data_IF_808689654256
#
_entry.id   IF_808689654256
#
_cell.length_a   1.000
_cell.length_b   1.000
_cell.length_c   1.000
_cell.angle_alpha   90.00
_cell.angle_beta   90.00
_cell.angle_gamma   90.00
#
_symmetry.space_group_name_H-M   'P 1'
#
loop_
_entity.id
_entity.type
_entity.pdbx_description
1 polymer ?
#
# COMPACT_ATOMS: atom_id res chain seq x y z
N UNK A 1 -6.87 -35.88 76.19
CA UNK A 1 -5.11 -35.83 75.78
C UNK A 1 -5.67 -35.83 74.22
N UNK A 2 -5.74 -35.16 73.34
CA UNK A 2 -5.41 -35.68 71.84
C UNK A 2 -4.16 -35.77 71.50
N UNK A 3 -4.17 -37.12 70.95
CA UNK A 3 -2.90 -37.77 70.49
C UNK A 3 -2.78 -37.13 69.30
N UNK A 4 -1.81 -35.96 69.08
CA UNK A 4 -1.04 -35.85 67.37
C UNK A 4 -0.41 -36.77 67.13
N UNK A 5 -1.08 -37.71 65.92
CA UNK A 5 -0.30 -38.65 65.55
C UNK A 5 1.09 -37.89 64.53
N UNK A 6 2.21 -37.88 64.42
CA UNK A 6 2.96 -37.36 63.68
C UNK A 6 3.40 -38.64 62.00
N UNK A 7 3.07 -37.30 61.22
CA UNK A 7 3.16 -37.57 59.58
C UNK A 7 4.35 -39.04 59.60
N UNK A 8 3.80 -40.09 58.58
CA UNK A 8 4.83 -41.07 58.29
C UNK A 8 5.60 -40.28 57.00
N UNK A 9 6.73 -40.41 57.07
CA UNK A 9 7.72 -40.27 55.83
C UNK A 9 6.90 -40.44 54.36
N UNK A 10 6.11 -41.37 54.53
CA UNK A 10 5.43 -41.87 53.19
C UNK A 10 3.98 -40.79 53.27
N UNK A 11 3.48 -40.39 54.52
CA UNK A 11 2.39 -39.40 53.84
C UNK A 11 3.24 -37.85 53.20
N UNK A 12 4.50 -37.70 53.74
CA UNK A 12 5.35 -36.62 53.28
C UNK A 12 5.35 -36.54 51.91
N UNK A 13 6.17 -37.99 51.17
CA UNK A 13 6.68 -37.98 49.91
C UNK A 13 5.21 -38.03 49.45
N UNK A 14 3.96 -38.88 49.55
CA UNK A 14 3.03 -38.25 48.98
C UNK A 14 2.30 -37.04 48.47
N UNK A 15 2.07 -35.86 49.36
CA UNK A 15 1.93 -34.85 49.67
C UNK A 15 2.93 -34.12 48.79
N UNK A 16 3.88 -34.32 48.71
CA UNK A 16 5.18 -33.70 47.82
C UNK A 16 4.72 -33.94 46.64
N UNK A 17 4.41 -35.39 46.44
CA UNK A 17 4.23 -35.50 44.62
C UNK A 17 3.04 -35.56 44.08
N UNK A 18 1.71 -35.49 45.07
CA UNK A 18 0.49 -35.07 44.52
C UNK A 18 0.68 -33.36 44.23
N UNK A 19 1.61 -32.32 45.63
CA UNK A 19 1.34 -30.89 44.95
C UNK A 19 2.21 -30.71 44.09
N UNK A 20 3.10 -31.36 43.52
CA UNK A 20 4.03 -30.85 42.09
C UNK A 20 3.43 -31.50 40.97
N UNK A 21 1.88 -32.42 41.28
CA UNK A 21 1.25 -33.03 40.05
C UNK A 21 0.07 -31.55 39.74
N UNK A 22 -0.41 -30.92 40.83
CA UNK A 22 -1.36 -30.03 40.70
C UNK A 22 -0.69 -28.81 40.21
N UNK A 23 0.50 -28.19 41.03
CA UNK A 23 1.25 -27.07 40.65
C UNK A 23 1.94 -27.13 39.04
N UNK A 24 2.03 -28.62 38.27
CA UNK A 24 2.48 -29.10 36.80
C UNK A 24 1.26 -28.39 36.18
N UNK A 25 -0.24 -28.58 36.32
CA UNK A 25 -1.26 -28.74 35.91
C UNK A 25 -1.97 -27.12 35.74
N UNK A 26 -1.38 -26.56 37.15
CA UNK A 26 -2.06 -25.30 36.66
C UNK A 26 -1.29 -24.47 36.12
N UNK A 27 0.19 -24.55 36.09
CA UNK A 27 1.02 -24.27 35.28
C UNK A 27 1.00 -24.29 33.68
N UNK A 28 0.58 -25.63 33.33
CA UNK A 28 0.43 -25.93 32.28
C UNK A 28 -1.22 -25.33 31.52
N UNK A 29 -2.12 -25.01 32.57
CA UNK A 29 -3.52 -23.88 31.94
C UNK A 29 -2.90 -22.49 32.16
N UNK A 30 -1.98 -22.37 33.10
CA UNK A 30 -1.59 -20.99 32.99
C UNK A 30 -1.11 -20.63 31.50
N UNK A 31 0.19 -21.25 30.95
CA UNK A 31 0.89 -21.32 30.11
C UNK A 31 -0.01 -21.19 28.85
N UNK A 32 -1.05 -22.25 28.88
CA UNK A 32 -1.46 -22.37 27.39
C UNK A 32 -2.30 -20.65 27.10
N UNK A 33 -3.15 -20.56 28.58
CA UNK A 33 -4.43 -19.27 29.12
C UNK A 33 -3.44 -18.22 28.02
N UNK A 34 -2.54 -17.93 28.52
CA UNK A 34 -1.27 -16.54 28.41
C UNK A 34 -0.99 -16.93 26.44
N UNK A 35 -0.55 -17.91 25.92
CA UNK A 35 -0.69 -18.10 24.77
C UNK A 35 -1.90 -17.88 23.82
N UNK A 36 -3.09 -18.52 24.00
CA UNK A 36 -4.17 -17.96 23.92
C UNK A 36 -4.74 -16.53 23.53
N UNK A 37 -4.53 -16.13 24.59
CA UNK A 37 -4.36 -14.50 24.94
C UNK A 37 -3.42 -13.98 23.68
N UNK A 38 -2.77 -14.27 23.90
CA UNK A 38 -1.68 -13.32 22.97
C UNK A 38 -2.26 -13.71 21.21
N UNK A 39 -2.39 -15.15 21.11
CA UNK A 39 -2.90 -15.49 19.62
C UNK A 39 -4.26 -14.78 19.61
N UNK A 40 -5.12 -14.36 20.36
CA UNK A 40 -6.53 -13.48 20.10
C UNK A 40 -6.12 -12.04 20.31
N UNK A 41 -5.44 -11.56 20.70
CA UNK A 41 -5.03 -10.26 20.47
C UNK A 41 -4.03 -9.97 19.03
N UNK A 42 -3.15 -10.85 18.99
CA UNK A 42 -2.67 -10.63 17.49
C UNK A 42 -3.85 -10.57 16.28
N UNK A 43 -4.92 -11.68 16.16
CA UNK A 43 -5.57 -11.76 15.15
C UNK A 43 -6.82 -10.71 15.62
N UNK A 44 -7.28 -9.83 16.82
CA UNK A 44 -7.68 -8.98 16.68
C UNK A 44 -6.78 -7.42 16.14
N UNK A 45 -5.66 -7.36 16.54
CA UNK A 45 -4.30 -6.29 15.97
C UNK A 45 -4.91 -6.94 13.95
N UNK A 46 -4.63 -7.78 13.79
CA UNK A 46 -4.96 -8.11 12.01
C UNK A 46 -5.82 -7.59 11.38
N UNK A 47 -7.26 -8.11 12.26
CA UNK A 47 -9.02 -7.66 11.94
C UNK A 47 -8.62 -5.94 11.82
N UNK A 48 -8.24 -4.91 12.85
CA UNK A 48 -8.11 -3.60 12.93
C UNK A 48 -7.31 -2.78 12.03
N UNK A 49 -5.86 -3.70 11.70
CA UNK A 49 -5.56 -3.17 10.69
C UNK A 49 -6.22 -3.50 9.10
N UNK A 50 -6.80 -5.04 8.91
CA UNK A 50 -7.83 -4.35 7.60
C UNK A 50 -8.81 -3.75 7.28
N UNK A 51 -9.55 -3.66 8.55
CA UNK A 51 -10.49 -2.51 8.86
C UNK A 51 -10.36 -1.47 8.46
N UNK A 52 -9.10 -0.78 9.15
CA UNK A 52 -9.18 0.51 8.51
C UNK A 52 -7.89 1.15 7.77
N UNK A 53 -6.88 0.19 7.75
CA UNK A 53 -5.40 0.26 6.90
C UNK A 53 -6.00 0.68 4.89
N UNK A 54 -6.40 -0.52 4.69
CA UNK A 54 -6.79 0.39 3.08
C UNK A 54 -8.18 0.83 2.85
N UNK A 55 -9.03 0.94 3.85
CA UNK A 55 -10.15 1.94 3.74
C UNK A 55 -9.65 3.13 3.97
N UNK A 56 -8.72 4.12 4.49
CA UNK A 56 -7.97 5.05 4.17
C UNK A 56 -7.96 5.39 2.90
N UNK A 57 -6.59 4.80 2.41
CA UNK A 57 -6.24 4.84 1.09
C UNK A 57 -7.30 4.78 -0.14
N UNK A 58 -8.61 3.64 0.01
CA UNK A 58 -10.03 4.22 -0.62
C UNK A 58 -10.69 5.42 -1.15
N UNK A 59 -10.39 6.14 0.52
CA UNK A 59 -11.30 7.51 0.44
C UNK A 59 -10.51 8.27 -0.76
N UNK A 60 -9.30 8.28 -0.75
CA UNK A 60 -8.59 9.04 -1.75
C UNK A 60 -8.05 8.71 -2.89
N UNK A 61 -8.14 7.00 -3.41
CA UNK A 61 -8.54 6.81 -4.55
C UNK A 61 -9.61 7.11 -5.08
N UNK A 62 -10.75 7.33 -4.33
CA UNK A 62 -12.03 7.81 -5.19
C UNK A 62 -12.15 8.97 -6.01
N UNK A 63 -11.14 9.24 -5.17
CA UNK A 63 -10.78 11.01 -5.85
C UNK A 63 -10.19 11.12 -6.73
N UNK A 64 -9.19 10.14 -7.15
CA UNK A 64 -8.26 9.96 -8.32
C UNK A 64 -8.90 10.56 -9.69
N UNK A 65 -8.09 10.84 -10.47
CA UNK A 65 -8.70 11.87 -11.70
C UNK A 65 -9.88 13.11 -11.96
N UNK A 66 -9.47 13.47 -10.66
CA UNK A 66 -11.05 14.42 -10.30
C UNK A 66 -10.33 15.69 -11.12
N UNK A 67 -11.44 16.35 -11.64
CA UNK A 67 -11.39 17.53 -12.73
C UNK A 67 -9.64 17.09 -13.67
N UNK A 68 -9.42 15.95 -14.15
CA UNK A 68 -8.17 15.70 -15.18
C UNK A 68 -9.01 15.89 -16.44
N UNK A 69 -8.14 16.26 -17.43
CA UNK A 69 -7.90 16.70 -18.70
C UNK A 69 -9.03 16.21 -19.87
N UNK A 70 -9.46 14.65 -19.28
CA UNK A 70 -10.12 13.58 -19.59
C UNK A 70 -10.42 12.83 -18.54
N UNK A 71 -12.17 12.46 -18.56
CA UNK A 71 -12.93 11.56 -18.38
C UNK A 71 -12.27 10.12 -18.07
N UNK A 72 -11.09 9.87 -18.56
CA UNK A 72 -10.04 8.75 -18.43
C UNK A 72 -9.09 8.34 -18.10
N UNK A 73 -8.41 7.17 -17.43
CA UNK A 73 -7.39 6.99 -16.77
C UNK A 73 -6.73 6.45 -17.04
N UNK A 74 -5.43 6.49 -18.02
CA UNK A 74 -4.49 5.78 -18.39
C UNK A 74 -3.04 6.24 -18.78
N UNK A 75 -2.12 5.60 -19.06
CA UNK A 75 -0.33 6.17 -19.33
C UNK A 75 0.04 7.25 -19.88
N UNK A 76 -1.44 8.42 -20.47
CA UNK A 76 -1.13 9.37 -21.62
C UNK A 76 -1.94 11.06 -21.39
N UNK A 77 -2.56 10.49 -20.45
CA UNK A 77 -3.89 11.42 -20.07
C UNK A 77 -3.45 11.95 -19.29
N UNK A 78 -3.74 13.83 -19.27
CA UNK A 78 -2.89 15.11 -18.94
C UNK A 78 -3.43 14.78 -16.93
N UNK A 79 -3.03 14.89 -16.28
CA UNK A 79 -3.52 15.04 -14.65
C UNK A 79 -4.39 13.16 -14.42
N UNK A 80 -4.10 12.42 -15.43
CA UNK A 80 -4.65 11.14 -15.16
C UNK A 80 -4.36 10.55 -13.64
N UNK A 81 -5.42 10.53 -12.87
CA UNK A 81 -6.00 9.82 -11.37
C UNK A 81 -4.97 9.00 -10.90
N UNK A 82 -4.30 8.19 -11.81
CA UNK A 82 -3.07 7.24 -11.80
C UNK A 82 -1.78 7.52 -12.57
N UNK A 83 -0.68 7.48 -11.66
CA UNK A 83 0.39 8.47 -12.03
C UNK A 83 1.67 7.22 -12.84
N UNK A 84 1.94 7.10 -13.74
CA UNK A 84 2.74 6.95 -14.22
C UNK A 84 3.76 7.05 -15.09
N UNK A 85 3.28 8.19 -16.31
CA UNK A 85 4.51 8.50 -17.00
C UNK A 85 4.50 10.26 -17.16
N UNK A 86 5.59 10.96 -16.97
CA UNK A 86 6.10 12.24 -17.40
C UNK A 86 6.75 12.30 -18.61
N UNK A 87 7.14 13.60 -18.95
CA UNK A 87 8.31 13.79 -19.97
C UNK A 87 9.35 13.16 -20.38
N UNK A 88 9.83 12.59 -18.83
CA UNK A 88 11.06 11.89 -19.10
C UNK A 88 10.33 10.02 -19.30
N UNK A 89 9.24 10.06 -19.56
CA UNK A 89 8.99 8.36 -20.22
C UNK A 89 9.47 8.36 -21.45
N UNK A 90 9.33 9.62 -22.32
CA UNK A 90 9.82 9.24 -23.69
C UNK A 90 11.34 9.78 -23.93
N UNK A 91 11.86 8.91 -24.45
CA UNK A 91 13.57 8.88 -25.64
C UNK A 91 13.07 9.24 -26.71
N UNK A 92 14.19 10.53 -26.54
CA UNK A 92 14.31 11.95 -28.17
C UNK A 92 13.11 12.33 -28.51
N UNK A 93 12.72 13.10 -27.62
CA UNK A 93 11.51 13.83 -27.43
C UNK A 93 12.90 15.49 -27.95
N UNK A 94 12.58 16.12 -28.83
CA UNK A 94 12.67 17.90 -29.14
C UNK A 94 12.45 18.94 -27.91
N UNK A 95 12.73 19.51 -27.59
CA UNK A 95 12.55 20.51 -26.87
C UNK A 95 10.87 21.04 -27.13
N UNK A 96 10.19 21.12 -28.38
CA UNK A 96 8.98 21.73 -28.88
C UNK A 96 8.14 20.57 -28.72
N UNK A 97 8.57 19.24 -28.91
CA UNK A 97 7.89 18.12 -29.01
C UNK A 97 7.29 17.98 -27.42
N UNK A 98 8.39 17.80 -26.53
CA UNK A 98 8.04 18.05 -25.16
C UNK A 98 7.12 18.89 -24.57
N UNK A 99 6.45 20.11 -25.36
CA UNK A 99 5.66 20.98 -24.82
C UNK A 99 4.21 20.59 -25.33
N UNK A 100 3.95 19.68 -26.39
CA UNK A 100 3.03 19.06 -27.00
C UNK A 100 2.29 17.34 -26.66
N UNK A 101 3.55 16.45 -25.76
CA UNK A 101 3.69 15.47 -25.50
C UNK A 101 2.53 15.09 -24.30
N UNK A 102 1.92 14.20 -24.82
CA UNK A 102 0.94 13.98 -23.34
C UNK A 102 1.68 12.85 -22.05
N UNK A 103 1.48 13.38 -21.47
CA UNK A 103 1.63 12.31 -19.87
C UNK A 103 0.75 12.50 -18.94
N UNK A 104 1.00 11.51 -18.07
CA UNK A 104 0.08 11.93 -16.78
C UNK A 104 0.63 13.16 -16.30
N UNK A 105 2.04 13.44 -15.62
CA UNK A 105 2.35 14.54 -14.97
C UNK A 105 2.51 15.53 -15.95
N UNK A 106 2.03 16.81 -15.74
CA UNK A 106 2.24 17.86 -17.20
C UNK A 106 3.61 18.64 -17.82
N UNK A 107 4.17 18.59 -18.15
CA UNK A 107 5.49 18.69 -18.98
C UNK A 107 6.60 20.19 -17.98
N UNK A 108 6.23 21.08 -17.73
CA UNK A 108 6.62 21.74 -16.70
C UNK A 108 7.19 20.93 -15.57
N UNK A 109 6.33 20.01 -14.93
CA UNK A 109 7.46 19.37 -13.83
C UNK A 109 8.02 18.92 -14.79
N UNK A 110 9.49 19.55 -14.56
CA UNK A 110 10.79 18.52 -15.65
C UNK A 110 11.80 18.31 -14.74
N UNK A 111 11.94 19.02 -13.35
CA UNK A 111 13.06 18.24 -12.42
C UNK A 111 12.80 17.27 -11.54
N UNK A 112 14.02 16.87 -10.69
CA UNK A 112 14.07 15.62 -9.90
C UNK A 112 13.01 15.13 -9.87
N UNK A 113 11.63 15.63 -9.07
CA UNK A 113 10.65 15.18 -8.88
C UNK A 113 9.53 13.97 -9.81
N UNK A 114 10.10 14.78 -10.90
CA UNK A 114 9.58 13.96 -12.08
C UNK A 114 10.31 12.58 -12.79
N UNK A 115 11.19 12.09 -12.23
CA UNK A 115 11.81 10.90 -11.91
C UNK A 115 10.54 9.96 -11.88
N UNK A 116 10.88 8.57 -12.84
CA UNK A 116 10.20 7.09 -13.20
C UNK A 116 10.26 6.72 -11.70
N UNK A 117 11.51 6.81 -11.14
CA UNK A 117 10.97 6.24 -9.91
C UNK A 117 9.92 6.86 -8.29
N UNK A 118 9.46 7.90 -8.55
CA UNK A 118 8.61 8.61 -7.88
C UNK A 118 7.14 8.11 -8.48
N UNK A 119 6.90 7.21 -9.59
CA UNK A 119 5.86 7.05 -10.14
C UNK A 119 5.06 5.78 -9.53
N UNK A 120 3.77 5.42 -10.33
CA UNK A 120 3.23 3.62 -10.07
C UNK A 120 4.28 3.07 -10.77
N UNK A 121 4.64 2.07 -10.01
CA UNK A 121 5.50 1.19 -10.42
C UNK A 121 5.29 -0.67 -9.90
N UNK A 122 5.71 -1.46 -10.47
CA UNK A 122 5.60 -3.17 -9.99
C UNK A 122 6.91 -3.27 -9.58
N UNK A 123 6.92 -4.09 -9.09
CA UNK A 123 8.07 -4.32 -8.10
C UNK A 123 9.46 -3.77 -7.73
N UNK A 124 9.03 -2.53 -7.12
CA UNK A 124 10.07 -1.60 -6.74
C UNK A 124 10.47 -1.57 -5.23
N UNK A 125 9.36 -1.66 -4.64
CA UNK A 125 9.31 -1.56 -3.34
C UNK A 125 10.11 -2.38 -2.31
N UNK A 126 9.87 -2.29 -0.88
CA UNK A 126 10.61 -3.67 0.63
C UNK A 126 9.72 -4.37 0.29
N UNK A 127 10.02 -5.92 0.59
CA UNK A 127 8.68 -6.70 1.05
C UNK A 127 9.48 -8.07 1.60
N UNK A 128 9.03 -8.52 2.65
CA UNK A 128 9.36 -9.50 3.51
C UNK A 128 9.02 -10.95 2.45
N UNK A 129 8.45 -10.93 0.72
CA UNK A 129 8.30 -12.28 0.68
C UNK A 129 9.50 -12.73 -0.32
N UNK A 130 9.41 -13.77 -0.90
CA UNK A 130 9.74 -13.89 -2.35
C UNK A 130 10.12 -13.01 -3.94
N UNK A 131 8.98 -11.64 -3.82
CA UNK A 131 8.82 -11.03 -4.75
C UNK A 131 9.10 -9.01 -4.19
N UNK A 132 9.33 -8.66 -4.73
CA UNK A 132 9.18 -7.17 -4.43
C UNK A 132 7.57 -6.14 -4.58
N UNK A 133 7.15 -5.34 -3.44
CA UNK A 133 6.01 -5.13 -3.37
C UNK A 133 5.71 -3.69 -4.67
N UNK A 134 4.72 -3.41 -4.66
CA UNK A 134 4.77 -2.30 -5.72
C UNK A 134 4.48 -0.89 -4.74
N UNK A 135 4.56 -0.14 -6.10
CA UNK A 135 4.45 1.17 -5.66
C UNK A 135 3.05 1.66 -6.11
N UNK A 136 2.23 2.51 -5.94
CA UNK A 136 0.86 3.38 -5.93
C UNK A 136 1.04 4.06 -6.09
N UNK A 137 0.96 5.76 -6.95
CA UNK A 137 0.62 6.90 -7.08
C UNK A 137 -0.62 7.07 -8.17
N UNK A 138 -1.63 8.08 -7.38
CA UNK A 138 -2.53 8.86 -7.35
C UNK A 138 -2.05 9.70 -7.25
N UNK A 139 -3.37 11.03 -8.62
CA UNK A 139 -3.37 11.92 -8.04
C UNK A 139 -4.92 12.91 -8.63
N UNK A 140 -5.02 14.19 -8.01
CA UNK A 140 -6.59 14.88 -7.90
C UNK A 140 -6.08 16.03 -7.55
N UNK A 141 -6.92 16.85 -8.23
CA UNK A 141 -6.98 18.39 -8.20
C UNK A 141 -7.76 18.39 -6.36
N UNK A 142 -7.03 19.38 -6.09
CA UNK A 142 -7.94 20.23 -4.60
C UNK A 142 -9.12 20.53 -4.83
N UNK A 143 -9.85 20.20 -4.06
CA UNK A 143 -11.17 20.38 -4.40
C UNK A 143 -12.34 21.38 -2.84
N UNK A 144 -11.45 20.41 -1.83
CA UNK A 144 -12.18 20.87 -0.52
C UNK A 144 -11.09 21.36 0.61
N UNK A 145 -11.90 22.84 0.79
CA UNK A 145 -10.66 23.57 1.59
C UNK A 145 -11.02 23.45 3.01
N UNK A 146 -11.63 22.58 3.55
CA UNK A 146 -11.45 21.72 4.90
C UNK A 146 -10.35 20.59 4.78
N UNK A 147 -10.49 20.16 3.52
CA UNK A 147 -9.95 18.78 3.53
C UNK A 147 -8.39 18.85 4.03
N UNK A 148 -7.78 17.60 4.37
CA UNK A 148 -6.45 17.19 4.17
C UNK A 148 -5.88 16.35 3.07
N UNK A 149 -4.66 16.25 2.96
CA UNK A 149 -4.01 15.04 2.05
C UNK A 149 -3.82 13.73 3.21
N UNK A 150 -2.86 12.45 2.23
CA UNK A 150 -2.84 11.77 3.22
C UNK A 150 -1.82 11.78 4.56
N UNK A 151 -1.12 12.80 4.18
CA UNK A 151 -0.07 13.00 5.23
C UNK A 151 -0.21 13.87 6.23
N UNK A 152 -1.49 14.74 5.91
CA UNK A 152 -2.47 15.52 7.24
C UNK A 152 -2.60 16.83 7.11
N UNK A 153 -1.84 17.23 5.88
CA UNK A 153 -1.34 18.87 5.48
C UNK A 153 -2.74 19.41 4.79
N UNK A 154 -3.50 20.58 5.46
CA UNK A 154 -4.35 20.99 5.23
C UNK A 154 -4.70 21.25 3.69
N UNK A 155 -5.72 21.22 3.18
CA UNK A 155 -5.83 21.56 1.61
C UNK A 155 -6.43 23.41 1.94
N UNK A 156 -6.07 24.35 1.31
CA UNK A 156 -6.63 25.73 1.55
C UNK A 156 -7.58 26.14 0.68
N UNK A 157 -8.17 27.32 0.70
CA UNK A 157 -8.82 28.17 -0.61
C UNK A 157 -8.25 28.12 -1.71
N UNK A 158 -6.74 29.00 -1.35
CA UNK A 158 -5.80 28.89 -2.27
C UNK A 158 -4.97 27.85 -3.30
N UNK A 159 -5.07 26.76 -2.80
CA UNK A 159 -5.00 25.49 -3.53
C UNK A 159 -6.06 25.11 -4.58
N UNK A 160 -6.93 25.22 -3.79
CA UNK A 160 -7.81 25.65 -4.90
C UNK A 160 -8.11 26.39 -6.21
N UNK A 161 -8.27 27.48 -5.92
CA UNK A 161 -7.92 29.03 -6.84
C UNK A 161 -6.60 28.56 -7.48
N UNK A 162 -5.74 28.22 -7.39
CA UNK A 162 -4.72 27.94 -8.03
C UNK A 162 -4.56 26.22 -9.04
N UNK A 163 -5.23 25.45 -8.83
CA UNK A 163 -5.61 24.52 -9.36
C UNK A 163 -4.73 23.76 -8.80
N UNK A 164 -4.55 23.41 -7.87
CA UNK A 164 -3.36 22.67 -6.92
C UNK A 164 -3.76 21.07 -7.24
N UNK A 165 -2.87 20.01 -7.83
CA UNK A 165 -2.85 19.09 -7.66
C UNK A 165 -2.39 18.37 -6.50
N UNK A 166 -2.86 17.58 -6.01
CA UNK A 166 -2.46 16.58 -4.74
C UNK A 166 -1.77 14.95 -5.44
N UNK A 167 -0.90 15.02 -5.24
CA UNK A 167 0.02 13.64 -5.80
C UNK A 167 0.25 12.89 -4.67
N UNK A 168 -0.33 11.45 -4.21
CA UNK A 168 0.03 10.79 -3.29
C UNK A 168 0.25 9.64 -3.32
N UNK A 169 1.58 8.99 -3.09
CA UNK A 169 2.43 7.28 -3.04
C UNK A 169 2.51 6.74 -2.17
N UNK A 170 1.95 5.73 -2.56
CA UNK A 170 1.52 4.28 -1.75
C UNK A 170 2.23 3.04 -1.85
N UNK A 171 3.57 3.15 -1.03
CA UNK A 171 4.57 2.11 -0.67
C UNK A 171 4.87 1.30 0.56
N UNK A 172 5.55 0.46 0.46
CA UNK A 172 6.33 -0.06 1.89
C UNK A 172 7.43 0.56 2.00
N UNK A 173 7.83 1.18 3.02
CA UNK A 173 8.98 1.48 3.97
C UNK A 173 9.11 0.87 5.21
N UNK A 174 10.65 1.02 6.07
CA UNK A 174 10.94 0.23 7.43
C UNK A 174 10.52 0.87 8.09
N UNK A 175 9.87 0.69 9.24
CA UNK A 175 9.58 1.40 10.67
C UNK A 175 10.19 0.74 11.88
N UNK A 176 11.66 1.72 11.87
CA UNK A 176 12.25 0.92 13.46
C UNK A 176 13.29 -0.20 12.18
N UNK A 177 13.17 -1.31 13.40
CA UNK A 177 13.93 -2.56 13.29
C UNK A 177 13.57 -2.82 11.35
N UNK A 178 14.93 -3.64 11.55
CA UNK A 178 15.08 -4.58 9.61
C UNK A 178 13.91 -6.00 9.99
N UNK A 179 13.28 -5.92 8.95
CA UNK A 179 12.10 -6.51 8.53
C UNK A 179 10.76 -5.92 9.06
N UNK A 180 10.71 -4.84 10.20
CA UNK A 180 9.43 -4.14 9.77
C UNK A 180 9.12 -3.60 9.02
N UNK A 181 7.82 -3.98 8.42
CA UNK A 181 7.51 -2.96 6.85
C UNK A 181 6.51 -2.06 7.40
N UNK A 182 5.78 -1.35 6.87
CA UNK A 182 4.84 -0.54 6.92
C UNK A 182 4.67 0.14 5.57
N UNK A 183 3.38 0.19 5.36
CA UNK A 183 2.61 0.68 3.95
C UNK A 183 2.25 2.29 4.42
N UNK A 184 3.17 3.15 3.79
CA UNK A 184 3.34 4.67 4.28
C UNK A 184 2.66 5.26 3.07
N UNK A 185 1.94 6.81 2.89
CA UNK A 185 2.12 7.74 2.39
C UNK A 185 2.59 9.24 2.08
N UNK A 186 2.98 9.02 0.86
CA UNK A 186 3.81 10.38 1.01
C UNK A 186 3.23 11.42 -0.25
N UNK A 187 2.94 12.43 0.15
CA UNK A 187 2.24 13.73 -0.57
C UNK A 187 3.20 14.58 -0.79
N UNK A 188 2.48 15.08 -1.94
CA UNK A 188 3.46 16.28 -3.03
C UNK A 188 2.52 16.60 -3.86
N UNK A 189 2.52 18.35 -4.15
CA UNK A 189 1.51 19.32 -4.35
C UNK A 189 2.30 19.97 -5.77
N UNK A 190 1.00 20.72 -6.84
CA UNK A 190 2.02 20.93 -7.68
C UNK A 190 0.82 22.14 -8.45
N UNK A 191 1.16 23.40 -8.77
CA UNK A 191 -0.36 24.22 -9.56
C UNK A 191 -0.12 24.22 -10.61
N UNK A 192 -1.95 24.54 -10.96
CA UNK A 192 -1.89 24.89 -12.49
C UNK A 192 -2.83 25.92 -13.31
N UNK A 193 -3.23 26.33 -12.35
CA UNK A 193 -3.46 27.73 -12.63
C UNK A 193 -2.85 29.02 -12.46
N UNK A 194 -1.78 29.35 -12.37
CA UNK A 194 -0.79 30.16 -12.41
C UNK A 194 -0.57 30.72 -13.34
N UNK A 195 0.22 31.91 -13.57
CA UNK A 195 1.17 32.32 -14.64
C UNK A 195 1.91 31.85 -14.97
N UNK A 196 2.17 31.66 -16.67
CA UNK A 196 3.49 30.78 -17.03
C UNK A 196 4.80 31.14 -16.43
N UNK A 197 4.89 31.71 -16.36
CA UNK A 197 6.20 32.16 -15.47
C UNK A 197 6.28 31.95 -13.96
N UNK A 198 5.08 31.17 -13.36
CA UNK A 198 5.08 30.90 -11.95
C UNK A 198 4.54 29.41 -11.93
N UNK A 199 4.67 28.90 -13.16
CA UNK A 199 4.44 27.30 -12.95
C UNK A 199 5.78 26.67 -12.42
N UNK A 200 5.36 25.59 -11.21
CA UNK A 200 6.64 25.27 -10.83
C UNK A 200 7.06 24.02 -11.57
N UNK A 201 8.47 23.83 -11.16
CA UNK A 201 9.21 22.81 -12.21
C UNK A 201 9.33 21.82 -11.39
N UNK A 202 8.89 21.57 -9.99
CA UNK A 202 8.50 20.10 -9.07
C UNK A 202 7.42 20.04 -8.57
N UNK A 203 7.48 19.05 -7.96
CA UNK A 203 6.28 18.14 -7.41
C UNK A 203 6.77 18.63 -5.70
N UNK A 204 6.36 19.88 -5.43
CA UNK A 204 6.68 19.89 -3.99
C UNK A 204 6.13 19.17 -2.55
N UNK A 205 7.03 18.67 -1.70
CA UNK A 205 6.99 17.64 -0.81
C UNK A 205 6.71 16.12 -1.15
N UNK A 206 7.11 15.84 -2.37
CA UNK A 206 6.70 14.46 -3.03
C UNK A 206 8.63 14.13 -2.43
N UNK A 207 8.06 12.94 -1.53
CA UNK A 207 9.68 12.68 -1.28
C UNK A 207 10.59 13.15 -0.16
N UNK A 208 9.60 13.76 0.71
CA UNK A 208 10.23 15.01 1.58
C UNK A 208 10.08 14.47 2.96
N UNK A 209 8.91 13.71 2.23
CA UNK A 209 8.12 12.74 4.10
C UNK A 209 7.71 11.58 4.05
N UNK A 210 6.74 10.59 4.71
CA UNK A 210 5.70 9.60 4.78
C UNK A 210 5.11 9.59 5.65
N UNK A 211 4.01 9.23 5.72
CA UNK A 211 3.29 8.95 7.06
C UNK A 211 2.95 7.41 7.23
N UNK A 212 2.86 6.90 8.19
CA UNK A 212 2.56 5.46 8.28
C UNK A 212 0.79 5.33 7.98
N UNK A 213 0.07 4.53 7.14
CA UNK A 213 -0.97 4.10 7.25
C UNK A 213 -1.16 3.06 7.80
N UNK A 214 -0.87 2.04 7.50
CA UNK A 214 -0.75 0.48 8.19
C UNK A 214 0.93 -0.05 8.37
N UNK A 215 0.91 -0.33 9.90
CA UNK A 215 2.29 -1.16 10.55
C UNK A 215 2.34 -2.71 9.68
N UNK A 216 3.30 -3.36 9.64
CA UNK A 216 3.28 -4.55 9.84
C UNK A 216 2.74 -5.16 8.50
N UNK A 217 2.96 -4.29 7.32
CA UNK A 217 2.58 -5.18 6.20
C UNK A 217 4.00 -5.88 5.42
N UNK A 218 4.37 -6.76 5.10
CA UNK A 218 4.98 -8.42 4.68
C UNK A 218 5.36 -7.99 3.32
N UNK A 219 4.50 -7.73 2.29
CA UNK A 219 3.73 -7.67 1.27
C UNK A 219 3.17 -6.49 0.50
N UNK A 220 2.94 -5.73 -0.29
CA UNK A 220 1.66 -4.36 -0.99
C UNK A 220 1.25 -4.90 -2.20
N UNK A 221 0.85 -5.38 -3.25
CA UNK A 221 0.66 -5.77 -4.52
C UNK A 221 -0.56 -5.14 -5.19
N UNK A 222 -0.42 -4.28 -6.45
CA UNK A 222 -1.93 -3.78 -7.21
C UNK A 222 -1.83 -4.51 -8.56
N UNK A 223 -3.03 -4.66 -8.58
CA UNK A 223 -4.27 -4.37 -9.94
C UNK A 223 -4.61 -3.76 -10.54
N UNK A 224 -4.27 -3.12 -11.96
CA UNK A 224 -5.18 -2.32 -12.72
C UNK A 224 -6.62 -3.26 -13.33
N UNK A 225 -7.32 -3.02 -12.94
CA UNK A 225 -8.62 -3.26 -13.86
C UNK A 225 -9.34 -2.68 -14.55
N UNK A 226 -8.27 -3.34 -15.88
CA UNK A 226 -8.59 -2.45 -17.56
C UNK A 226 -9.92 -3.04 -18.28
N UNK A 227 -10.20 -1.73 -19.38
CA UNK A 227 -11.34 -2.58 -19.94
C UNK A 227 -10.76 -2.17 -21.59
N UNK A 228 -10.55 -3.36 -22.28
CA UNK A 228 -9.66 -3.31 -23.45
C UNK A 228 -10.20 -2.18 -24.57
N UNK A 229 -8.99 -1.30 -25.26
CA UNK A 229 -9.57 -0.30 -26.21
C UNK A 229 -10.16 -0.96 -27.45
N UNK A 230 -10.38 -2.03 -28.03
CA UNK A 230 -11.06 -2.43 -29.12
C UNK A 230 -11.92 -3.47 -28.97
N UNK A 231 -12.57 -3.71 -27.71
CA UNK A 231 -13.44 -4.89 -27.53
C UNK A 231 -13.98 -4.20 -25.90
N UNK A 232 -14.73 -4.67 -25.85
CA UNK A 232 -15.59 -4.66 -24.06
C UNK A 232 -15.23 -5.39 -23.21
N UNK A 233 -14.14 -5.83 -23.55
CA UNK A 233 -13.45 -6.90 -22.73
C UNK A 233 -12.88 -6.49 -21.19
N UNK A 234 -13.07 -7.06 -20.01
CA UNK A 234 -12.45 -6.24 -19.13
C UNK A 234 -11.36 -7.58 -18.37
N UNK A 235 -10.29 -7.06 -18.07
CA UNK A 235 -9.30 -8.16 -17.29
C UNK A 235 -8.46 -7.10 -16.22
N UNK A 236 -8.16 -7.92 -15.08
CA UNK A 236 -7.03 -7.19 -14.11
C UNK A 236 -5.62 -7.49 -14.99
N UNK A 237 -4.47 -7.33 -14.52
CA UNK A 237 -3.20 -6.77 -15.28
C UNK A 237 -2.62 -5.89 -14.61
N UNK A 238 -1.28 -6.79 -13.90
CA UNK A 238 -0.49 -6.04 -13.26
C UNK A 238 0.31 -4.97 -13.93
N UNK A 239 0.95 -3.59 -12.58
CA UNK A 239 1.74 -2.40 -13.49
C UNK A 239 2.37 -2.86 -14.48
N UNK A 240 3.13 -3.97 -13.99
CA UNK A 240 4.61 -4.63 -15.19
C UNK A 240 3.82 -4.72 -16.14
N UNK A 241 2.92 -5.46 -16.64
CA UNK A 241 1.56 -5.86 -17.43
C UNK A 241 1.36 -5.04 -18.53
N UNK A 242 1.01 -4.15 -17.92
CA UNK A 242 0.29 -2.23 -17.68
C UNK A 242 1.55 -1.54 -18.85
N UNK A 243 2.64 -1.57 -17.93
CA UNK A 243 3.62 -0.15 -18.00
C UNK A 243 4.53 -0.96 -18.91
N UNK A 244 4.99 -2.12 -18.53
CA UNK A 244 6.47 -2.82 -18.96
C UNK A 244 7.23 -2.19 -17.74
N UNK A 245 8.51 -2.74 -17.47
CA UNK A 245 9.49 -2.31 -16.39
C UNK A 245 9.77 -0.68 -16.31
N UNK A 246 9.97 -0.18 -17.25
CA UNK A 246 10.48 1.46 -17.12
C UNK A 246 9.71 2.35 -17.46
N UNK A 247 8.42 2.37 -17.43
CA UNK A 247 7.32 3.31 -17.85
C UNK A 247 7.95 3.65 -18.93
N UNK A 248 8.20 3.74 -19.92
CA UNK A 248 8.72 3.98 -21.06
C UNK A 248 7.35 4.28 -22.14
N UNK A 249 7.42 5.52 -23.16
CA UNK A 249 6.14 6.26 -23.91
C UNK A 249 7.12 6.27 -25.43
N UNK A 250 6.41 5.80 -25.91
CA UNK A 250 6.68 5.84 -27.77
C UNK A 250 6.22 7.40 -28.14
N UNK A 251 6.82 7.85 -28.94
CA UNK A 251 6.31 9.35 -30.08
C UNK A 251 5.29 9.31 -30.59
N UNK A 252 5.15 7.91 -31.14
CA UNK A 252 3.77 7.68 -31.85
C UNK A 252 2.91 6.63 -31.21
N UNK A 253 3.38 6.54 -30.47
CA UNK A 253 2.24 5.26 -29.47
C UNK A 253 0.87 5.61 -29.09
N UNK A 254 -0.06 4.95 -29.13
CA UNK A 254 -1.49 4.80 -29.10
C UNK A 254 -1.74 4.65 -27.26
N UNK A 255 -2.53 5.79 -26.60
CA UNK A 255 -2.70 5.04 -25.26
C UNK A 255 -3.17 3.78 -25.05
N UNK A 256 -2.75 3.39 -23.81
CA UNK A 256 -3.11 1.71 -23.39
C UNK A 256 -4.42 2.07 -22.63
N UNK A 257 -4.97 0.51 -22.68
CA UNK A 257 -6.25 0.15 -22.27
C UNK A 257 -6.72 1.63 -20.91
N UNK A 258 -7.91 1.56 -20.98
CA UNK A 258 -8.36 2.72 -19.73
C UNK A 258 -8.62 1.87 -18.22
N UNK A 259 -7.71 2.57 -17.81
CA UNK A 259 -7.87 1.89 -16.16
C UNK A 259 -9.50 2.26 -15.39
N UNK A 260 -10.03 1.27 -14.85
CA UNK A 260 -11.05 1.42 -14.13
C UNK A 260 -11.75 1.21 -12.93
N UNK A 261 -10.32 0.08 -12.81
CA UNK A 261 -10.44 0.15 -11.21
C UNK A 261 -9.20 -0.06 -10.79
N UNK A 262 -9.17 -0.28 -9.15
CA UNK A 262 -7.63 -0.68 -8.98
C UNK A 262 -8.09 -1.90 -7.80
N UNK A 263 -7.01 -2.52 -7.55
CA UNK A 263 -7.11 -3.46 -6.19
C UNK A 263 -6.22 -3.86 -5.64
N UNK A 264 -6.30 -3.38 -4.26
CA UNK A 264 -4.92 -3.31 -3.58
C UNK A 264 -4.83 -4.47 -2.61
N UNK A 265 -3.92 -5.60 -2.50
CA UNK A 265 -3.75 -6.23 -1.96
C UNK A 265 -2.57 -6.44 -1.28
N UNK A 266 -2.57 -7.15 0.44
CA UNK A 266 -1.23 -6.71 1.59
C UNK A 266 -1.39 -7.83 2.03
N UNK A 267 -0.13 -8.51 2.14
CA UNK A 267 -0.09 -9.59 3.19
C UNK A 267 0.20 -9.01 5.03
N UNK A 268 -0.32 -9.12 5.92
CA UNK A 268 -0.30 -8.21 6.84
C UNK A 268 -0.06 -9.44 8.38
N UNK A 269 0.84 -8.82 9.18
CA UNK A 269 1.45 -9.84 10.14
C UNK A 269 1.08 -9.16 11.56
N UNK A 270 0.48 -9.92 12.48
CA UNK A 270 0.62 -9.80 13.99
C UNK A 270 1.83 -8.76 14.31
N UNK A 271 1.41 -8.34 15.52
CA UNK A 271 2.77 -7.43 16.04
C UNK A 271 3.46 -8.27 17.02
N UNK A 272 3.22 -9.13 17.96
CA UNK A 272 4.07 -10.19 18.69
C UNK A 272 4.40 -11.42 17.77
N UNK A 273 5.67 -12.03 17.98
CA UNK A 273 5.59 -13.21 17.68
C UNK A 273 4.90 -14.46 18.56
N UNK A 274 4.85 -15.19 18.07
CA UNK A 274 4.16 -16.87 18.60
C UNK A 274 5.26 -17.86 18.72
N UNK A 275 5.02 -18.97 19.66
CA UNK A 275 5.76 -19.85 20.02
C UNK A 275 6.26 -20.51 18.50
N UNK A 276 7.53 -21.12 18.72
CA UNK A 276 8.43 -21.43 17.73
C UNK A 276 7.68 -23.00 17.33
N UNK A 277 6.90 -23.87 18.34
CA UNK A 277 6.23 -25.49 17.73
C UNK A 277 5.04 -25.16 16.91
N UNK A 278 4.70 -23.80 16.87
CA UNK A 278 3.48 -23.87 15.76
C UNK A 278 3.76 -23.41 13.93
N UNK A 279 3.22 -24.47 13.07
CA UNK A 279 3.90 -24.53 12.04
C UNK A 279 2.64 -23.74 11.16
N UNK A 280 3.01 -22.43 11.08
CA UNK A 280 2.35 -21.63 10.13
C UNK A 280 2.40 -21.68 8.72
N UNK A 281 1.75 -21.10 7.70
CA UNK A 281 2.13 -21.50 6.34
C UNK A 281 2.87 -20.41 5.97
N UNK A 282 3.69 -20.97 5.22
CA UNK A 282 5.04 -19.32 4.64
C UNK A 282 4.25 -19.43 3.11
N UNK A 283 3.25 -19.86 2.85
CA UNK A 283 2.96 -19.43 1.11
C UNK A 283 1.24 -18.95 1.17
N UNK A 284 1.24 -17.79 1.13
CA UNK A 284 0.48 -16.59 0.55
C UNK A 284 -0.17 -16.76 -1.00
N UNK A 285 -1.17 -16.33 -1.11
CA UNK A 285 -1.65 -15.54 -2.57
C UNK A 285 -2.15 -14.23 -2.08
N UNK A 286 -1.41 -13.00 -2.76
CA UNK A 286 -2.02 -12.16 -2.71
C UNK A 286 -2.53 -11.59 -3.95
N UNK A 287 -3.70 -11.25 -4.39
CA UNK A 287 -4.50 -11.41 -5.44
C UNK A 287 -3.71 -12.42 -6.61
N UNK A 288 -3.35 -12.16 -7.52
CA UNK A 288 -3.00 -13.46 -9.09
C UNK A 288 -1.92 -13.96 -8.47
N UNK A 289 -0.78 -12.75 -7.46
CA UNK A 289 0.79 -12.78 -7.29
C UNK A 289 0.52 -13.89 -5.64
N UNK A 290 1.24 -15.60 -5.99
CA UNK A 290 1.52 -16.28 -5.28
C UNK A 290 3.03 -16.11 -4.82
N UNK A 291 3.53 -15.83 -3.29
CA UNK A 291 4.39 -15.33 -2.53
C UNK A 291 4.95 -16.23 -1.56
N UNK A 292 5.98 -16.32 -1.14
CA UNK A 292 6.47 -16.86 -0.06
C UNK A 292 7.50 -16.22 0.80
N UNK A 293 7.27 -16.34 2.13
CA UNK A 293 7.68 -15.14 3.17
C UNK A 293 9.65 -15.68 2.73
N UNK A 294 10.17 -14.66 3.33
CA UNK A 294 11.87 -14.61 2.66
C UNK A 294 12.33 -14.88 4.49
N UNK A 295 11.67 -15.39 4.77
CA UNK A 295 12.18 -16.13 6.84
C UNK A 295 12.84 -17.01 6.69
N UNK A 296 13.71 -17.51 7.74
CA UNK A 296 14.59 -18.37 8.01
C UNK A 296 13.93 -19.29 9.14
N UNK A 297 14.32 -20.21 9.26
CA UNK A 297 13.18 -21.26 10.54
C UNK A 297 13.89 -20.44 11.53
N UNK A 298 14.94 -19.71 12.34
CA UNK A 298 15.38 -19.36 13.01
C UNK A 298 14.40 -18.02 13.27
N UNK A 299 13.90 -17.49 12.73
CA UNK A 299 12.90 -16.18 12.40
C UNK A 299 11.80 -16.01 13.73
N UNK A 300 11.57 -15.13 13.66
CA UNK A 300 10.41 -14.98 14.89
C UNK A 300 9.25 -15.62 14.17
N UNK A 301 7.90 -16.41 14.64
CA UNK A 301 6.84 -16.58 13.62
C UNK A 301 5.81 -15.80 14.27
N UNK A 302 5.25 -15.60 12.31
CA UNK A 302 4.13 -14.22 13.03
C UNK A 302 2.46 -14.99 12.43
N UNK A 303 1.54 -14.35 13.30
CA UNK A 303 0.43 -14.90 12.23
C UNK A 303 0.35 -13.50 11.28
N UNK A 304 -0.24 -14.34 10.22
CA UNK A 304 0.02 -13.45 8.78
C UNK A 304 -1.60 -13.85 8.01
N UNK A 305 -2.49 -12.51 7.55
CA UNK A 305 -3.78 -12.76 7.09
C UNK A 305 -3.49 -11.73 5.58
N UNK A 306 -4.40 -11.98 4.37
CA UNK A 306 -4.25 -11.12 3.39
C UNK A 306 -5.28 -10.30 3.22
N UNK A 307 -5.40 -9.14 3.08
CA UNK A 307 -6.20 -8.19 3.45
C UNK A 307 -6.17 -7.73 1.42
N UNK A 308 -7.05 -7.58 1.22
CA UNK A 308 -7.76 -6.72 -0.37
C UNK A 308 -9.01 -6.06 -0.40
N UNK A 309 -8.97 -4.93 -1.38
CA UNK A 309 -9.80 -4.14 -1.08
C UNK A 309 -9.75 -3.80 -2.59
N UNK A 310 -11.38 -3.56 -3.68
CA UNK A 310 -11.30 -3.08 -5.04
C UNK A 310 -12.11 -2.04 -5.20
N UNK A 311 -11.56 -1.09 -5.91
CA UNK A 311 -12.29 0.67 -5.46
C UNK A 311 -12.39 0.76 -7.65
N UNK A 312 -13.42 1.34 -7.59
CA UNK A 312 -13.96 1.68 -9.25
C UNK A 312 -13.47 3.17 -9.18
N UNK A 313 -12.65 3.67 -10.24
CA UNK A 313 -12.41 4.89 -10.43
C UNK A 313 -13.50 5.75 -11.18
N UNK A 314 -14.56 5.95 -10.33
CA UNK A 314 -15.77 6.75 -11.18
C UNK A 314 -15.45 8.47 -11.82
N UNK A 315 -14.67 8.72 -11.50
CA UNK A 315 -13.60 10.38 -12.61
C UNK A 315 -13.21 9.75 -13.87
N UNK A 316 -12.73 8.33 -14.29
CA UNK A 316 -12.56 7.74 -15.43
C UNK A 316 -13.59 7.02 -16.26
N UNK A 317 -15.08 7.13 -15.82
CA UNK A 317 -15.61 6.25 -16.49
C UNK A 317 -16.33 7.28 -17.18
N UNK A 318 -16.00 8.39 -18.14
CA UNK A 318 -16.28 9.29 -18.97
C UNK A 318 -16.88 8.51 -20.29
N UNK A 319 -17.84 8.55 -21.09
CA UNK A 319 -18.45 8.67 -22.51
C UNK A 319 -17.37 9.10 -23.40
N UNK A 320 -16.16 8.28 -24.25
CA UNK A 320 -15.68 9.22 -25.04
C UNK A 320 -16.64 9.41 -26.24
N UNK A 321 -17.86 10.51 -26.50
CA UNK A 321 -18.21 11.23 -27.09
C UNK A 321 -16.79 12.12 -27.85
N UNK A 322 -16.74 11.36 -28.97
CA UNK A 322 -15.56 12.08 -29.99
C UNK A 322 -14.91 13.09 -29.70
N UNK A 323 -13.40 12.22 -28.93
CA UNK A 323 -12.39 13.08 -29.47
C UNK A 323 -11.35 12.66 -30.43
#
# INVERSE_FOLDING_TARGET
>A
MNYSKGMTLVELMLALVIGLLIMAAAMQLFLTGSINYGLQKNLAELQDNGNFGLNFILKDIKLANLDADLAVVNDRNQYSGVVFTTIKSYSGLTADEKKVATANIPYFISGDSADLANFTQAKVGLANVNVKSDQLVIQYKAFDPNGFDCEGNPISQDDIDKGTFIVQRYFLRQDGSAGNLALVCDAGRYKTLVETAALPTNISGLGEGSQIIMRRVDYFHVLLGVKQNNTDEFSYMTIDQYMGATNSLTKAGTPRPRIMSIQLGALVRGYDSISEKDKLPNGFTVLDQAVTLSTSDSDPKYIRDVISQTVALRNGYGLMEDL
#
